data_IF_597410024934
#
_entry.id   IF_597410024934
#
_cell.length_a   1.000
_cell.length_b   1.000
_cell.length_c   1.000
_cell.angle_alpha   90.00
_cell.angle_beta   90.00
_cell.angle_gamma   90.00
#
_symmetry.space_group_name_H-M   'P 1'
#
loop_
_entity.id
_entity.type
_entity.pdbx_description
1 polymer ?
#
# COMPACT_ATOMS: atom_id res chain seq x y z
N UNK A 1 0.59 17.79 7.65
CA UNK A 1 -0.64 16.80 7.80
C UNK A 1 -0.23 15.88 9.19
N UNK A 2 -1.75 15.71 9.72
CA UNK A 2 -1.61 15.00 10.64
C UNK A 2 -2.62 14.11 10.63
N UNK A 3 -2.29 12.80 11.36
CA UNK A 3 -2.89 11.23 11.02
C UNK A 3 -3.56 10.88 12.90
N UNK A 4 -4.52 10.83 12.80
CA UNK A 4 -5.78 10.88 14.17
C UNK A 4 -5.79 9.57 14.25
N UNK A 5 -5.90 8.41 15.31
CA UNK A 5 -5.83 7.03 15.52
C UNK A 5 -7.07 7.15 16.10
N UNK A 6 -8.80 6.91 15.97
CA UNK A 6 -9.59 6.62 17.07
C UNK A 6 -9.82 4.85 17.39
N UNK A 7 -9.92 4.46 18.42
CA UNK A 7 -10.14 3.52 18.80
C UNK A 7 -12.12 3.16 18.50
N UNK A 8 -12.92 2.02 18.17
CA UNK A 8 -13.69 1.34 18.37
C UNK A 8 -14.47 1.82 19.55
N UNK A 9 -13.72 1.89 20.89
CA UNK A 9 -14.11 2.24 22.48
C UNK A 9 -13.82 3.93 22.75
N UNK A 10 -13.58 4.43 21.95
CA UNK A 10 -13.04 5.87 22.52
C UNK A 10 -14.51 6.70 22.01
N UNK A 11 -15.04 7.81 23.13
CA UNK A 11 -15.64 9.01 22.61
C UNK A 11 -15.02 9.70 22.00
N UNK A 12 -16.16 10.20 20.73
CA UNK A 12 -15.06 11.28 20.38
C UNK A 12 -15.40 12.76 20.71
N UNK A 13 -14.60 13.34 20.83
CA UNK A 13 -14.20 14.76 21.63
C UNK A 13 -14.00 16.14 20.26
N UNK A 14 -15.33 16.75 19.56
CA UNK A 14 -15.69 17.22 18.38
C UNK A 14 -14.84 18.22 18.64
N UNK A 15 -14.40 19.12 19.98
CA UNK A 15 -13.33 20.39 19.47
C UNK A 15 -12.01 19.72 19.78
N UNK A 16 -11.62 18.84 19.80
CA UNK A 16 -10.67 18.23 20.23
C UNK A 16 -9.95 18.25 18.27
N UNK A 17 -10.69 17.60 17.87
CA UNK A 17 -10.46 17.36 16.38
C UNK A 17 -10.75 18.83 15.86
N UNK A 18 -11.58 19.59 15.96
CA UNK A 18 -11.16 20.90 15.51
C UNK A 18 -9.99 21.82 16.13
N UNK A 19 -9.27 21.89 16.97
CA UNK A 19 -8.27 22.58 17.81
C UNK A 19 -7.42 21.93 16.79
N UNK A 20 -7.15 20.26 16.77
CA UNK A 20 -6.37 19.96 15.40
C UNK A 20 -6.26 20.34 14.36
N UNK A 21 -7.63 20.55 13.64
CA UNK A 21 -7.97 21.31 12.20
C UNK A 21 -7.09 22.85 11.81
N UNK A 22 -7.39 23.44 13.50
CA UNK A 22 -6.66 24.44 13.25
C UNK A 22 -5.33 24.71 12.96
N UNK A 23 -4.43 23.72 13.30
CA UNK A 23 -3.46 23.73 13.37
C UNK A 23 -2.61 23.17 11.88
N UNK A 24 -3.27 22.24 11.83
CA UNK A 24 -2.88 21.56 10.23
C UNK A 24 -3.87 21.90 9.21
N UNK A 25 -2.97 21.93 8.01
CA UNK A 25 -3.58 22.27 6.62
C UNK A 25 -4.39 20.99 6.31
N UNK A 26 -4.18 20.04 6.34
CA UNK A 26 -4.61 18.76 6.11
C UNK A 26 -4.47 17.19 6.84
N UNK A 27 -6.04 16.78 7.85
CA UNK A 27 -5.89 15.96 9.18
C UNK A 27 -6.69 14.04 8.50
N UNK A 28 -5.85 13.33 8.48
CA UNK A 28 -6.17 12.08 8.37
C UNK A 28 -7.11 11.35 9.57
N UNK A 29 -8.14 11.10 9.70
CA UNK A 29 -8.56 10.57 10.54
C UNK A 29 -8.63 8.88 10.61
N UNK A 30 -8.01 7.86 11.14
CA UNK A 30 -8.28 6.11 11.08
C UNK A 30 -9.10 5.87 12.01
N UNK A 31 -9.98 5.33 11.88
CA UNK A 31 -10.92 4.92 12.65
C UNK A 31 -11.19 3.30 12.36
N UNK A 32 -11.67 2.41 13.97
CA UNK A 32 -11.83 1.03 13.52
C UNK A 32 -13.11 0.72 12.66
N UNK A 33 -13.07 -0.20 11.77
CA UNK A 33 -14.49 -0.54 10.76
C UNK A 33 -15.54 -0.60 11.92
N UNK A 34 -16.74 -0.71 11.84
CA UNK A 34 -18.15 -0.96 12.36
C UNK A 34 -18.77 -0.26 13.51
N UNK A 35 -17.90 0.68 13.52
CA UNK A 35 -18.69 1.88 14.60
C UNK A 35 -19.16 3.05 13.59
N UNK A 36 -20.39 2.68 13.48
CA UNK A 36 -21.29 3.24 12.17
C UNK A 36 -21.58 4.81 12.98
N UNK A 37 -21.71 5.02 14.33
CA UNK A 37 -22.04 6.25 15.06
C UNK A 37 -20.77 7.35 14.70
N UNK A 38 -19.31 6.89 14.97
CA UNK A 38 -18.08 7.58 14.42
C UNK A 38 -18.29 7.95 12.95
N UNK A 39 -18.38 7.06 12.08
CA UNK A 39 -19.03 7.15 10.65
C UNK A 39 -19.49 8.39 10.16
N UNK A 40 -20.76 8.65 11.09
CA UNK A 40 -21.73 9.44 10.97
C UNK A 40 -21.41 10.82 11.44
N UNK A 41 -20.54 10.58 12.18
CA UNK A 41 -20.04 11.73 13.28
C UNK A 41 -19.31 12.69 12.35
N UNK A 42 -18.12 12.17 11.64
CA UNK A 42 -16.95 12.44 10.87
C UNK A 42 -17.51 12.95 9.79
N UNK A 43 -19.09 11.99 8.86
CA UNK A 43 -18.99 12.46 8.15
C UNK A 43 -20.06 13.76 8.25
N UNK A 44 -20.71 14.30 8.71
CA UNK A 44 -21.92 15.23 9.47
C UNK A 44 -19.83 16.97 9.56
N UNK A 45 -18.66 16.03 10.18
CA UNK A 45 -17.88 17.27 10.43
C UNK A 45 -17.22 18.01 9.15
N UNK A 46 -17.70 16.92 7.94
CA UNK A 46 -17.38 16.69 6.36
C UNK A 46 -15.97 16.22 6.10
N UNK A 47 -15.73 15.34 6.94
CA UNK A 47 -14.47 14.08 6.27
C UNK A 47 -15.37 13.67 5.35
N UNK A 48 -14.43 13.21 4.23
CA UNK A 48 -14.70 12.46 3.17
C UNK A 48 -14.16 10.98 3.60
N UNK A 49 -14.96 9.97 3.40
CA UNK A 49 -14.02 8.70 3.12
C UNK A 49 -13.16 7.68 2.25
N UNK A 50 -11.97 8.32 2.34
CA UNK A 50 -11.01 7.96 1.30
C UNK A 50 -10.77 6.62 0.91
N UNK A 51 -10.51 5.68 2.24
CA UNK A 51 -10.40 4.30 1.49
C UNK A 51 -10.71 3.03 3.14
N UNK A 52 -10.70 1.71 3.22
CA UNK A 52 -10.92 0.90 4.04
C UNK A 52 -9.28 0.22 3.77
N UNK A 53 -8.69 0.03 4.99
CA UNK A 53 -7.64 -0.67 5.08
C UNK A 53 -8.14 -2.11 6.11
N UNK A 54 -7.58 -3.45 5.44
CA UNK A 54 -7.80 -4.30 6.17
C UNK A 54 -6.35 -5.32 6.22
N UNK A 55 -6.18 -5.11 7.33
CA UNK A 55 -4.93 -5.99 7.88
C UNK A 55 -4.95 -7.79 7.46
N UNK A 56 -4.27 -9.10 7.20
CA UNK A 56 -4.60 -10.28 6.81
C UNK A 56 -3.42 -10.76 7.29
N UNK A 57 -3.31 -11.80 8.12
CA UNK A 57 -2.17 -12.51 8.32
C UNK A 57 -2.53 -13.85 8.19
N UNK A 58 -1.41 -14.27 7.55
CA UNK A 58 -1.74 -16.07 7.67
C UNK A 58 -0.34 -16.69 8.16
N UNK A 59 -0.75 -17.50 9.26
CA UNK A 59 0.60 -18.56 9.92
C UNK A 59 1.06 -19.49 8.21
N UNK A 60 2.21 -19.32 8.18
CA UNK A 60 3.13 -19.87 6.92
C UNK A 60 3.17 -21.11 7.30
N UNK A 61 3.26 -21.92 8.05
CA UNK A 61 2.38 -23.16 8.46
C UNK A 61 1.05 -23.94 7.57
N UNK A 62 0.43 -23.00 7.33
CA UNK A 62 -0.93 -23.30 6.87
C UNK A 62 -0.96 -22.65 5.41
N UNK A 63 0.26 -22.00 5.21
CA UNK A 63 0.75 -21.75 3.48
C UNK A 63 0.39 -22.72 2.57
N UNK A 64 -0.82 -23.08 2.16
CA UNK A 64 -1.05 -23.97 0.96
C UNK A 64 -1.01 -23.55 -0.46
N UNK A 65 -0.59 -23.74 -1.64
CA UNK A 65 -0.60 -23.29 -2.49
C UNK A 65 -1.74 -23.92 -3.24
N UNK A 66 -2.60 -24.41 -3.38
CA UNK A 66 -3.59 -24.89 -3.79
C UNK A 66 -3.15 -25.17 -5.24
N UNK A 67 -2.35 -26.70 -5.75
CA UNK A 67 -1.74 -26.91 -7.24
C UNK A 67 -3.10 -27.14 -8.23
N UNK A 68 -3.78 -26.56 -8.85
CA UNK A 68 -3.69 -26.51 -9.64
C UNK A 68 -3.05 -26.54 -11.19
N UNK A 69 -4.03 -27.33 -12.44
CA UNK A 69 -3.04 -27.09 -13.29
C UNK A 69 -2.48 -25.74 -14.27
N UNK A 70 -3.27 -24.89 -13.68
CA UNK A 70 -3.13 -23.17 -13.80
C UNK A 70 -2.72 -22.62 -13.39
N UNK A 71 -2.62 -22.62 -12.14
CA UNK A 71 -1.41 -22.12 -10.72
C UNK A 71 -0.20 -22.84 -10.97
N UNK A 72 -0.36 -24.07 -11.18
CA UNK A 72 1.58 -24.62 -11.17
C UNK A 72 1.76 -24.16 -12.90
N UNK A 73 1.13 -24.01 -14.02
CA UNK A 73 1.72 -23.55 -15.04
C UNK A 73 2.16 -22.31 -14.99
N UNK A 74 1.36 -20.94 -14.51
CA UNK A 74 1.64 -20.14 -14.29
C UNK A 74 3.26 -19.57 -13.10
N UNK A 75 3.57 -20.28 -12.21
CA UNK A 75 4.17 -20.67 -11.57
C UNK A 75 5.44 -20.56 -11.96
N UNK A 76 4.83 -22.15 -13.13
CA UNK A 76 6.42 -22.13 -13.59
C UNK A 76 6.92 -21.36 -14.57
N UNK A 77 6.38 -20.34 -15.12
CA UNK A 77 6.80 -19.06 -16.07
C UNK A 77 7.28 -17.79 -15.57
N UNK A 78 7.15 -17.84 -13.74
CA UNK A 78 7.08 -16.83 -13.65
C UNK A 78 9.36 -17.28 -12.54
N UNK A 79 9.54 -15.80 -11.91
CA UNK A 79 10.94 -15.75 -11.62
C UNK A 79 10.84 -14.27 -10.65
N UNK A 80 11.28 -14.90 -9.48
CA UNK A 80 11.70 -13.69 -8.76
C UNK A 80 13.23 -13.56 -8.47
N UNK A 81 13.22 -11.93 -8.37
CA UNK A 81 14.87 -11.65 -7.93
C UNK A 81 14.71 -10.58 -7.28
N UNK A 82 15.86 -11.06 -6.14
CA UNK A 82 16.17 -9.94 -4.90
C UNK A 82 17.04 -8.57 -5.60
N UNK A 83 16.54 -7.14 -5.46
CA UNK A 83 16.97 -6.12 -5.75
C UNK A 83 18.14 -5.97 -4.59
N UNK A 84 19.17 -5.72 -5.03
CA UNK A 84 20.45 -5.45 -4.33
C UNK A 84 21.19 -4.41 -4.58
N UNK A 85 21.22 -3.78 -5.95
CA UNK A 85 21.98 -2.57 -6.33
C UNK A 85 21.22 -1.34 -6.35
N UNK A 86 22.32 -0.29 -6.19
CA UNK A 86 21.28 0.75 -6.33
C UNK A 86 20.63 1.10 -7.59
N UNK A 87 21.64 0.66 -8.73
CA UNK A 87 21.44 0.08 -10.28
C UNK A 87 19.72 -0.53 -10.56
N UNK A 88 19.60 -1.52 -9.88
CA UNK A 88 18.44 -2.23 -9.96
C UNK A 88 17.08 -1.46 -9.40
N UNK A 89 17.63 -1.00 -8.19
CA UNK A 89 16.03 0.17 -7.51
C UNK A 89 16.12 1.33 -9.01
N UNK A 90 16.77 1.75 -9.07
CA UNK A 90 16.56 3.12 -9.96
C UNK A 90 15.87 2.50 -11.20
N UNK A 91 16.20 1.49 -12.03
CA UNK A 91 15.58 0.52 -12.82
C UNK A 91 13.67 0.80 -12.58
N UNK A 92 13.85 0.06 -11.09
CA UNK A 92 12.48 0.01 -10.46
C UNK A 92 11.43 1.31 -10.56
N UNK A 93 12.27 2.33 -9.67
CA UNK A 93 11.80 3.32 -9.82
C UNK A 93 11.23 4.07 -10.80
N UNK A 94 12.21 4.37 -12.23
CA UNK A 94 12.34 4.22 -13.76
C UNK A 94 10.58 3.96 -14.07
N UNK A 95 10.24 2.69 -13.64
CA UNK A 95 9.31 2.31 -14.08
C UNK A 95 7.64 2.07 -13.05
N UNK A 96 8.09 2.84 -12.14
CA UNK A 96 6.56 3.30 -11.67
C UNK A 96 6.36 4.59 -12.06
N UNK A 97 5.06 4.31 -12.71
CA UNK A 97 4.25 5.38 -13.40
C UNK A 97 3.78 6.07 -12.45
N UNK A 98 2.96 6.93 -12.76
CA UNK A 98 2.02 8.33 -11.67
C UNK A 98 0.81 7.21 -12.40
N UNK A 99 -0.07 6.75 -12.87
CA UNK A 99 -1.00 6.15 -12.91
C UNK A 99 -0.97 4.48 -12.39
N UNK A 100 0.41 4.09 -12.23
CA UNK A 100 0.69 2.70 -11.30
C UNK A 100 -0.45 2.27 -9.95
N UNK A 101 -0.44 3.25 -9.20
CA UNK A 101 -1.40 3.16 -7.93
C UNK A 101 -2.71 4.13 -8.47
N UNK A 102 -3.49 3.45 -8.99
CA UNK A 102 -4.61 4.50 -9.55
C UNK A 102 -5.50 4.25 -8.46
N UNK A 103 -5.55 3.48 -7.43
CA UNK A 103 -6.73 3.16 -6.51
C UNK A 103 -6.45 3.45 -5.19
N UNK A 104 -5.15 4.33 -4.74
CA UNK A 104 -4.48 5.15 -3.51
C UNK A 104 -5.48 6.42 -3.41
N UNK A 105 -5.42 6.35 -2.16
CA UNK A 105 -6.18 7.45 -1.55
C UNK A 105 -5.89 8.43 -2.15
N UNK A 106 -4.19 8.79 -1.69
CA UNK A 106 -3.65 10.01 -2.07
C UNK A 106 -3.88 10.49 -3.84
N UNK A 107 -4.28 9.08 -5.02
CA UNK A 107 -3.98 9.43 -6.04
C UNK A 107 -5.63 10.09 -6.71
N UNK A 108 -6.55 9.74 -5.55
CA UNK A 108 -7.56 9.75 -6.05
C UNK A 108 -8.16 11.34 -5.15
N UNK A 109 -7.45 11.43 -4.38
CA UNK A 109 -7.17 13.32 -3.21
C UNK A 109 -7.45 14.59 -4.90
N UNK A 110 -8.66 15.25 -4.89
CA UNK A 110 -8.03 16.37 -5.84
C UNK A 110 -7.63 17.00 -5.42
N UNK A 111 -7.03 17.36 -4.06
CA UNK A 111 -5.79 17.89 -3.54
C UNK A 111 -4.43 17.33 -4.00
N UNK A 112 -4.20 16.41 -4.15
CA UNK A 112 -3.28 15.61 -4.85
C UNK A 112 -2.51 15.15 -6.10
N UNK A 113 -2.96 14.14 -6.12
CA UNK A 113 -3.51 13.57 -7.90
C UNK A 113 -2.29 12.33 -7.90
N UNK A 114 -2.26 12.08 -9.42
CA UNK A 114 -1.14 11.32 -9.58
C UNK A 114 -0.13 11.40 -9.48
N UNK A 115 0.52 12.45 -9.48
CA UNK A 115 1.99 12.64 -9.24
C UNK A 115 2.83 12.43 -8.16
N UNK A 116 1.84 13.33 -7.24
CA UNK A 116 2.11 13.45 -6.06
C UNK A 116 2.15 11.78 -4.79
N UNK A 117 1.07 10.95 -5.72
CA UNK A 117 0.88 9.42 -5.35
C UNK A 117 2.22 8.56 -5.49
N UNK A 118 2.35 8.76 -7.17
CA UNK A 118 3.72 8.13 -7.28
C UNK A 118 4.80 8.61 -6.97
N UNK A 119 4.90 9.65 -6.55
CA UNK A 119 6.03 10.26 -5.78
C UNK A 119 6.43 9.71 -4.36
N UNK A 120 5.41 9.53 -3.85
CA UNK A 120 5.34 9.28 -2.13
C UNK A 120 5.48 8.46 -2.42
N UNK A 121 5.38 6.89 -3.11
CA UNK A 121 5.60 5.36 -3.29
C UNK A 121 6.96 5.67 -3.41
N UNK A 122 7.31 6.07 -4.66
CA UNK A 122 9.12 5.97 -5.08
C UNK A 122 9.78 6.17 -3.73
N UNK A 123 9.47 7.48 -3.45
CA UNK A 123 10.32 7.87 -1.88
C UNK A 123 9.85 7.06 -0.93
N UNK A 124 8.88 6.40 -0.51
CA UNK A 124 8.71 5.13 0.31
C UNK A 124 9.47 3.56 0.32
N UNK A 125 9.41 3.42 -0.98
CA UNK A 125 9.99 2.41 -1.44
C UNK A 125 11.96 2.98 -1.30
N UNK A 126 12.19 4.09 -1.70
CA UNK A 126 13.60 4.05 -1.16
C UNK A 126 14.15 4.27 0.01
N UNK A 127 12.90 5.08 0.60
CA UNK A 127 13.26 5.15 2.44
C UNK A 127 13.74 3.55 2.96
N UNK A 128 12.27 2.42 2.95
CA UNK A 128 12.08 0.65 3.01
C UNK A 128 13.48 0.18 2.63
N UNK A 129 14.29 0.47 1.71
CA UNK A 129 14.96 -0.05 0.84
C UNK A 129 16.24 0.44 1.60
N UNK A 130 16.46 1.81 1.98
CA UNK A 130 17.73 2.31 2.84
C UNK A 130 17.41 1.35 4.41
N UNK A 131 16.24 1.14 4.90
CA UNK A 131 16.14 0.74 6.32
C UNK A 131 16.47 -1.16 6.28
N UNK A 132 16.55 -1.81 4.83
CA UNK A 132 17.15 -3.07 4.87
C UNK A 132 15.68 -3.73 4.51
N UNK A 133 14.53 -3.37 4.05
CA UNK A 133 13.59 -3.92 3.42
C UNK A 133 14.32 -4.84 2.07
N UNK A 134 13.23 -6.21 1.94
CA UNK A 134 13.39 -7.13 0.89
C UNK A 134 12.78 -6.51 -0.16
N UNK A 135 13.18 -6.08 -1.19
CA UNK A 135 13.04 -5.59 -2.77
C UNK A 135 12.90 -6.86 -3.49
N UNK A 136 11.99 -7.12 -3.70
CA UNK A 136 11.90 -8.23 -5.42
C UNK A 136 10.98 -7.60 -6.61
N UNK A 137 12.00 -8.07 -7.39
CA UNK A 137 11.79 -7.70 -9.40
C UNK A 137 10.53 -9.40 -9.54
N UNK A 138 9.68 -9.20 -10.29
CA UNK A 138 9.26 -10.43 -10.61
C UNK A 138 9.12 -10.15 -12.11
N UNK A 139 9.14 -11.71 -12.65
CA UNK A 139 9.12 -11.94 -13.85
C UNK A 139 8.28 -12.99 -14.32
N UNK A 140 7.63 -12.61 -15.58
CA UNK A 140 6.57 -13.50 -15.89
C UNK A 140 6.84 -13.45 -17.94
N UNK A 141 7.99 -14.89 -17.57
CA UNK A 141 8.24 -14.93 -19.12
C UNK A 141 9.37 -14.60 -19.74
N UNK A 142 10.23 -14.31 -18.47
CA UNK A 142 11.72 -13.02 -18.32
C UNK A 142 11.09 -11.67 -18.95
N UNK A 143 9.91 -11.15 -18.50
CA UNK A 143 9.59 -10.06 -18.97
C UNK A 143 9.16 -9.51 -17.19
N UNK A 144 9.86 -8.06 -16.92
CA UNK A 144 9.75 -7.53 -16.21
C UNK A 144 8.86 -6.77 -15.69
N UNK A 145 7.37 -7.69 -14.91
CA UNK A 145 6.20 -7.23 -14.50
C UNK A 145 5.79 -6.50 -13.60
N UNK A 146 6.32 -7.04 -12.38
CA UNK A 146 6.09 -6.24 -11.48
C UNK A 146 7.04 -6.28 -10.44
N UNK A 147 7.01 -5.71 -8.77
CA UNK A 147 7.74 -5.95 -7.49
C UNK A 147 6.98 -5.91 -6.07
N UNK A 148 7.62 -6.78 -5.80
CA UNK A 148 7.33 -6.74 -3.65
C UNK A 148 8.32 -6.15 -2.82
N UNK A 149 8.20 -5.21 -1.94
CA UNK A 149 8.69 -4.33 -0.81
C UNK A 149 8.29 -5.14 0.29
N UNK A 150 8.57 -6.08 0.88
CA UNK A 150 8.43 -6.57 2.33
C UNK A 150 9.56 -6.31 3.18
N UNK A 151 9.18 -6.40 4.38
CA UNK A 151 9.70 -5.95 5.53
C UNK A 151 9.89 -7.09 6.51
N UNK A 152 10.93 -7.89 6.79
CA UNK A 152 10.83 -8.63 8.08
C UNK A 152 10.89 -8.45 9.56
N UNK A 153 10.08 -8.82 10.12
CA UNK A 153 10.34 -8.57 11.63
C UNK A 153 9.85 -9.52 12.27
N UNK A 154 10.91 -9.65 13.07
CA UNK A 154 11.19 -11.10 14.03
C UNK A 154 10.62 -12.44 13.32
N UNK A 155 9.42 -13.28 13.49
CA UNK A 155 9.57 -14.46 12.83
C UNK A 155 8.09 -14.15 11.67
N UNK A 156 7.81 -12.48 11.63
CA UNK A 156 6.69 -12.12 10.57
C UNK A 156 7.25 -11.76 9.56
N UNK A 157 6.94 -11.81 8.01
CA UNK A 157 7.02 -10.90 6.50
C UNK A 157 5.98 -10.10 6.26
N UNK A 158 6.16 -8.63 6.71
CA UNK A 158 4.94 -7.96 6.10
C UNK A 158 5.57 -7.61 4.39
N UNK A 159 4.11 -7.69 3.80
CA UNK A 159 4.51 -7.22 2.78
C UNK A 159 4.05 -5.67 2.59
N UNK A 160 4.70 -4.84 2.41
CA UNK A 160 4.34 -2.98 2.69
C UNK A 160 3.86 -2.78 1.44
N UNK A 161 4.22 -3.57 0.13
CA UNK A 161 3.71 -2.86 -1.06
C UNK A 161 4.40 -3.91 -2.12
N UNK A 162 3.51 -3.81 -3.44
CA UNK A 162 3.39 -4.58 -4.46
C UNK A 162 2.42 -4.34 -5.09
N UNK A 163 3.33 -4.70 -6.58
CA UNK A 163 1.97 -4.16 -7.20
C UNK A 163 2.65 -4.36 -9.21
N UNK A 164 1.77 -4.48 -10.13
CA UNK A 164 2.71 -4.85 -11.42
C UNK A 164 2.62 -3.34 -12.38
N UNK A 165 3.69 -3.35 -13.24
CA UNK A 165 3.50 -2.27 -14.04
C UNK A 165 2.20 -2.03 -15.13
N UNK A 166 2.24 -0.84 -15.11
CA UNK A 166 1.11 -0.77 -15.95
C UNK A 166 0.50 -0.90 -16.69
N UNK A 167 1.44 -1.17 -17.89
CA UNK A 167 1.17 -2.36 -18.93
C UNK A 167 1.13 -3.66 -18.75
N UNK A 168 0.78 -4.35 -17.78
CA UNK A 168 0.61 -6.05 -17.16
C UNK A 168 -0.33 -5.88 -16.23
N UNK A 169 -1.16 -4.30 -15.55
CA UNK A 169 -1.97 -4.74 -14.82
C UNK A 169 -3.53 -4.90 -15.63
N UNK A 170 -4.18 -5.46 -14.95
CA UNK A 170 -5.30 -6.69 -15.47
C UNK A 170 -5.58 -7.67 -16.89
N UNK A 171 -4.01 -7.90 -16.66
CA UNK A 171 -3.55 -9.33 -17.55
C UNK A 171 -3.89 -10.72 -17.02
N UNK A 172 -4.40 -10.52 -15.94
CA UNK A 172 -4.45 -12.02 -15.37
C UNK A 172 -3.15 -12.43 -14.70
N UNK A 173 -1.93 -11.62 -14.73
CA UNK A 173 -0.66 -12.26 -14.34
C UNK A 173 -0.09 -11.71 -13.03
#
# INVERSE_FOLDING_TARGET
>A
VVEIYISASEDIHVHEIQEIESQYEYVVIKMESGNMHHTILMTQLGYTLAETQMSLNKPYAEWQIKEDKLTSALLSQMKVEQIKSDEDLQELLSLMTDHMFSTDRIYLDPLFGPKYSARRYRNWTVSEFKRGALLYKHYFRNQYVGFSLCKKEEENLHCLLAGNFEQYQNTGI
#
